data_IF_777399219257
#
_entry.id   IF_777399219257
#
_cell.length_a   1.000
_cell.length_b   1.000
_cell.length_c   1.000
_cell.angle_alpha   90.00
_cell.angle_beta   90.00
_cell.angle_gamma   90.00
#
_symmetry.space_group_name_H-M   'P 1'
#
loop_
_entity.id
_entity.type
_entity.pdbx_description
1 polymer ?
#
# COMPACT_ATOMS: atom_id res chain seq x y z
N UNK A 1 -21.28 -26.82 3.04
CA UNK A 1 -20.35 -25.18 3.08
C UNK A 1 -18.80 -25.99 2.70
N UNK A 2 -18.38 -25.45 1.41
CA UNK A 2 -17.43 -25.41 0.96
C UNK A 2 -15.62 -24.95 1.76
N UNK A 3 -15.42 -25.98 2.63
CA UNK A 3 -14.01 -24.89 3.59
C UNK A 3 -12.98 -24.44 2.51
N UNK A 4 -13.26 -22.94 1.70
CA UNK A 4 -12.42 -22.11 0.89
C UNK A 4 -11.74 -22.01 1.96
N UNK A 5 -11.25 -21.95 2.63
CA UNK A 5 -10.27 -21.59 3.97
C UNK A 5 -8.55 -21.91 3.07
N UNK A 6 -8.27 -20.63 2.57
CA UNK A 6 -6.97 -20.58 2.24
C UNK A 6 -5.74 -21.29 3.27
N UNK A 7 -5.51 -22.97 2.77
CA UNK A 7 -4.35 -23.36 3.66
C UNK A 7 -3.31 -22.99 4.58
N UNK A 8 -3.36 -23.88 5.34
CA UNK A 8 -2.20 -23.55 6.39
C UNK A 8 -0.65 -22.98 5.81
N UNK A 9 -0.45 -23.82 4.65
CA UNK A 9 0.65 -24.00 4.01
C UNK A 9 0.71 -22.84 3.37
N UNK A 10 -0.12 -22.26 2.86
CA UNK A 10 -0.45 -20.51 1.63
C UNK A 10 -0.79 -19.79 2.88
N UNK A 11 -1.09 -19.84 4.34
CA UNK A 11 -0.71 -18.74 5.14
C UNK A 11 0.32 -18.59 5.53
N UNK A 12 1.23 -19.94 5.53
CA UNK A 12 2.40 -19.97 6.66
C UNK A 12 3.31 -19.01 5.33
N UNK A 13 3.22 -19.77 4.34
CA UNK A 13 4.25 -18.58 2.70
C UNK A 13 3.85 -17.42 2.73
N UNK A 14 2.46 -16.58 3.06
CA UNK A 14 2.37 -15.53 2.61
C UNK A 14 2.97 -14.49 4.35
N UNK A 15 2.66 -15.19 5.27
CA UNK A 15 3.89 -14.95 6.46
C UNK A 15 4.85 -15.18 6.06
N UNK A 16 6.00 -16.00 5.53
CA UNK A 16 6.76 -15.97 5.74
C UNK A 16 7.32 -14.92 4.39
N UNK A 17 7.09 -14.51 3.30
CA UNK A 17 7.14 -13.53 2.68
C UNK A 17 7.32 -12.11 3.43
N UNK A 18 6.14 -11.86 4.10
CA UNK A 18 5.72 -10.29 4.67
C UNK A 18 7.28 -10.27 5.49
N UNK A 19 7.88 -11.24 6.04
CA UNK A 19 9.42 -10.72 6.26
C UNK A 19 10.68 -10.63 5.77
N UNK A 20 10.61 -11.08 4.34
CA UNK A 20 11.44 -10.97 3.44
C UNK A 20 12.42 -9.36 3.81
N UNK A 21 11.75 -8.60 3.93
CA UNK A 21 12.81 -6.93 4.56
C UNK A 21 13.63 -7.37 5.09
N UNK A 22 12.78 -7.86 6.30
CA UNK A 22 13.84 -8.00 7.72
C UNK A 22 14.85 -9.22 7.32
N UNK A 23 14.55 -10.12 7.25
CA UNK A 23 15.55 -11.03 6.30
C UNK A 23 16.83 -11.00 5.61
N UNK A 24 16.15 -9.77 4.80
CA UNK A 24 17.32 -9.36 3.98
C UNK A 24 18.16 -8.15 5.04
N UNK A 25 17.59 -7.68 5.83
CA UNK A 25 18.23 -6.70 6.32
C UNK A 25 19.44 -7.24 7.64
N UNK A 26 18.74 -8.11 8.04
CA UNK A 26 19.68 -9.45 9.03
C UNK A 26 20.80 -9.92 8.33
N UNK A 27 20.84 -10.15 6.70
CA UNK A 27 21.69 -10.79 5.58
C UNK A 27 23.03 -9.66 5.71
N UNK A 28 22.37 -8.63 5.76
CA UNK A 28 22.98 -6.83 5.36
C UNK A 28 24.23 -6.72 6.77
N UNK A 29 23.00 -6.97 7.78
CA UNK A 29 24.08 -6.51 9.15
C UNK A 29 24.95 -7.57 9.27
N UNK A 30 24.60 -8.80 8.79
CA UNK A 30 26.07 -9.91 9.28
C UNK A 30 27.19 -9.75 8.29
N UNK A 31 26.48 -9.87 7.14
CA UNK A 31 27.92 -9.13 5.78
C UNK A 31 28.88 -7.82 6.50
N UNK A 32 27.99 -6.90 6.97
CA UNK A 32 28.63 -5.55 7.61
C UNK A 32 29.98 -5.93 8.77
N UNK A 33 29.11 -6.91 9.44
CA UNK A 33 29.74 -7.35 10.45
C UNK A 33 30.59 -7.64 10.34
N UNK A 34 31.04 -9.31 9.89
CA UNK A 34 31.42 -10.38 9.36
C UNK A 34 31.66 -10.73 8.02
N UNK A 35 32.07 -10.41 7.31
CA UNK A 35 32.03 -10.55 5.67
C UNK A 35 32.43 -11.91 5.55
N UNK A 36 33.38 -12.74 5.95
CA UNK A 36 33.71 -13.65 5.68
C UNK A 36 33.57 -15.06 6.83
N UNK A 37 32.29 -14.57 7.31
CA UNK A 37 31.46 -15.68 8.19
C UNK A 37 30.46 -16.02 8.02
N UNK A 38 29.88 -16.33 6.59
CA UNK A 38 29.01 -17.31 6.58
C UNK A 38 27.91 -18.67 7.87
N UNK A 39 27.60 -17.51 8.88
CA UNK A 39 27.27 -18.42 10.02
C UNK A 39 26.04 -19.28 9.74
N UNK A 40 25.44 -20.16 10.96
CA UNK A 40 24.37 -20.82 10.62
C UNK A 40 23.35 -19.93 10.36
N UNK A 41 23.50 -19.29 10.95
CA UNK A 41 22.30 -17.74 10.77
C UNK A 41 21.50 -17.30 9.58
N UNK A 42 22.70 -17.10 8.80
CA UNK A 42 22.55 -16.86 7.35
C UNK A 42 22.40 -17.97 6.37
N UNK A 43 22.68 -18.80 6.78
CA UNK A 43 21.58 -19.78 6.07
C UNK A 43 20.53 -19.80 5.63
N UNK A 44 20.06 -20.01 7.57
CA UNK A 44 18.51 -20.07 7.07
C UNK A 44 17.96 -19.01 7.21
N UNK A 45 18.37 -17.56 7.63
CA UNK A 45 17.83 -16.56 6.60
C UNK A 45 17.57 -16.45 5.22
N UNK A 46 18.62 -17.19 4.34
CA UNK A 46 18.28 -17.05 3.10
C UNK A 46 17.25 -18.36 2.76
N UNK A 47 17.58 -19.92 3.18
CA UNK A 47 16.42 -20.45 3.44
C UNK A 47 15.10 -20.18 3.53
N UNK A 48 14.52 -19.40 4.53
CA UNK A 48 13.64 -19.01 4.79
C UNK A 48 12.87 -17.61 3.87
N UNK A 49 14.05 -17.14 3.20
CA UNK A 49 13.59 -16.14 1.84
C UNK A 49 13.26 -17.06 0.78
N UNK A 50 13.35 -17.99 0.74
CA UNK A 50 13.59 -18.95 -0.48
C UNK A 50 12.43 -19.51 -0.23
N UNK A 51 12.04 -20.52 0.59
CA UNK A 51 10.44 -20.50 1.18
C UNK A 51 9.43 -19.67 1.06
N UNK A 52 9.56 -18.61 1.34
CA UNK A 52 8.76 -18.01 1.21
C UNK A 52 8.58 -17.17 0.33
N UNK A 53 9.62 -17.41 -0.92
CA UNK A 53 9.39 -16.68 -2.49
C UNK A 53 8.61 -17.85 -3.09
N UNK A 54 9.15 -19.21 -2.80
CA UNK A 54 8.36 -19.94 -3.45
C UNK A 54 7.40 -20.50 -3.17
N UNK A 55 6.71 -20.23 -2.04
CA UNK A 55 5.40 -20.15 -1.34
C UNK A 55 4.62 -19.47 -1.72
N UNK A 56 4.86 -18.07 -2.00
CA UNK A 56 3.68 -17.36 -2.03
C UNK A 56 3.56 -17.55 -3.91
N UNK A 57 5.02 -17.60 -4.71
CA UNK A 57 4.68 -18.30 -6.49
C UNK A 57 3.17 -19.22 -6.73
N UNK A 58 3.80 -20.44 -5.64
CA UNK A 58 2.39 -21.50 -5.62
C UNK A 58 1.49 -20.78 -5.30
N UNK A 59 1.47 -20.15 -4.49
CA UNK A 59 -0.10 -19.38 -4.08
C UNK A 59 -1.06 -18.82 -5.13
N UNK A 60 -0.14 -17.59 -5.54
CA UNK A 60 -0.60 -16.84 -7.01
C UNK A 60 -0.60 -18.06 -8.13
N UNK A 61 -0.24 -18.36 -7.96
CA UNK A 61 -0.24 -20.01 -9.46
C UNK A 61 -1.56 -20.76 -9.17
N UNK A 62 -1.67 -21.22 -8.04
CA UNK A 62 -2.54 -21.93 -7.91
C UNK A 62 -4.39 -21.25 -7.71
N UNK A 63 -3.84 -20.06 -6.94
CA UNK A 63 -5.39 -18.99 -6.89
C UNK A 63 -5.52 -18.79 -8.53
N UNK A 64 -4.68 -18.18 -9.62
CA UNK A 64 -5.18 -18.07 -10.87
C UNK A 64 -5.72 -18.93 -11.62
N UNK A 65 -4.97 -19.87 -11.15
CA UNK A 65 -5.71 -21.76 -11.91
C UNK A 65 -6.93 -21.46 -11.53
N UNK A 66 -7.06 -21.72 -9.98
CA UNK A 66 -8.78 -22.39 -9.71
C UNK A 66 -9.71 -21.31 -10.04
N UNK A 67 -9.13 -19.21 -10.19
CA UNK A 67 -10.58 -18.32 -10.46
C UNK A 67 -10.54 -18.68 -12.20
N UNK A 68 -10.04 -19.34 -12.69
CA UNK A 68 -10.17 -19.81 -14.40
C UNK A 68 -10.93 -20.76 -14.32
N UNK A 69 -11.21 -21.96 -13.87
CA UNK A 69 -11.77 -22.74 -13.76
C UNK A 69 -13.13 -22.57 -13.21
N UNK A 70 -13.20 -22.80 -12.28
CA UNK A 70 -14.28 -22.52 -10.78
C UNK A 70 -14.10 -20.84 -10.51
N UNK A 71 -14.24 -19.83 -11.28
CA UNK A 71 -14.40 -18.28 -11.39
C UNK A 71 -15.92 -17.58 -11.28
N UNK A 72 -16.10 -16.62 -9.93
CA UNK A 72 -17.32 -16.31 -10.33
C UNK A 72 -16.94 -15.00 -10.86
N UNK A 73 -18.06 -14.69 -12.22
CA UNK A 73 -18.20 -13.20 -12.92
C UNK A 73 -18.48 -12.29 -11.56
N UNK A 74 -18.07 -10.94 -11.54
CA UNK A 74 -18.71 -10.15 -10.80
C UNK A 74 -18.65 -8.60 -11.33
N UNK A 75 -20.19 -8.03 -11.02
CA UNK A 75 -19.83 -6.54 -11.73
C UNK A 75 -19.19 -6.02 -10.46
N UNK A 76 -18.76 -4.40 -10.61
CA UNK A 76 -18.11 -3.86 -9.46
C UNK A 76 -18.69 -2.39 -9.66
N UNK A 77 -19.16 -2.18 -8.78
CA UNK A 77 -20.25 -1.55 -7.96
C UNK A 77 -19.48 -0.46 -7.38
N UNK A 78 -18.50 -0.72 -5.99
CA UNK A 78 -17.47 0.41 -5.69
C UNK A 78 -16.15 -0.70 -5.65
N UNK A 79 -15.07 0.88 -5.97
CA UNK A 79 -13.73 0.35 -5.56
C UNK A 79 -13.25 0.97 -4.37
N UNK A 80 -12.62 0.41 -3.37
CA UNK A 80 -11.37 1.14 -2.22
C UNK A 80 -10.55 0.17 -2.48
N UNK A 81 -9.37 1.31 -2.77
CA UNK A 81 -8.09 1.25 -2.08
C UNK A 81 -7.37 0.41 -0.75
N UNK A 82 -7.23 -0.93 -0.68
CA UNK A 82 -6.82 -1.05 1.10
C UNK A 82 -5.27 -1.19 1.37
N UNK A 83 -4.41 -0.53 -0.13
CA UNK A 83 -2.79 -0.36 0.44
C UNK A 83 -2.53 0.56 1.28
N UNK A 84 -3.31 1.52 1.76
CA UNK A 84 -3.36 2.48 2.79
C UNK A 84 -2.81 1.57 4.38
N UNK A 85 -3.71 0.66 4.55
CA UNK A 85 -3.67 -0.45 5.75
C UNK A 85 -2.63 -1.27 5.70
N UNK A 86 -1.72 -1.45 4.73
CA UNK A 86 -0.49 -2.11 5.15
C UNK A 86 0.55 -1.13 5.03
N UNK A 87 0.51 0.69 5.05
CA UNK A 87 1.41 1.22 5.58
C UNK A 87 1.56 1.62 7.06
N UNK A 88 0.16 1.44 7.70
CA UNK A 88 0.03 1.55 8.95
C UNK A 88 0.92 0.66 9.69
N UNK A 89 0.70 -0.86 9.11
CA UNK A 89 1.66 -1.88 9.48
C UNK A 89 2.96 -1.77 9.58
N UNK A 90 3.74 -1.00 8.54
CA UNK A 90 5.00 -0.87 8.07
C UNK A 90 5.63 0.08 9.16
N UNK A 91 5.07 1.02 9.10
CA UNK A 91 5.63 2.62 10.04
C UNK A 91 5.63 1.97 11.53
N UNK A 92 5.31 0.78 12.26
CA UNK A 92 5.77 -0.02 13.65
C UNK A 92 7.33 -0.34 12.81
N UNK A 93 7.85 -0.56 11.94
CA UNK A 93 8.84 -0.99 11.98
C UNK A 93 10.15 0.04 12.15
N UNK A 94 9.40 1.64 11.35
CA UNK A 94 9.95 2.68 11.45
C UNK A 94 10.38 3.11 13.37
N UNK A 95 10.12 2.73 13.52
CA UNK A 95 9.69 3.03 15.76
C UNK A 95 11.14 3.00 15.63
N UNK A 96 11.40 1.16 15.87
CA UNK A 96 13.28 0.88 16.51
C UNK A 96 14.06 2.12 15.87
N UNK A 97 13.92 1.69 14.27
CA UNK A 97 15.30 2.93 13.91
C UNK A 97 15.00 4.38 14.16
N UNK A 98 14.29 5.05 14.64
CA UNK A 98 14.10 6.57 15.11
C UNK A 98 15.01 6.71 16.24
N UNK A 99 15.27 5.62 16.81
CA UNK A 99 16.14 6.08 18.06
C UNK A 99 17.13 5.83 18.25
N UNK A 100 18.08 5.17 16.95
CA UNK A 100 19.22 4.56 16.99
C UNK A 100 20.18 5.43 16.55
N UNK A 101 21.34 5.07 16.10
CA UNK A 101 22.64 6.23 16.23
C UNK A 101 22.94 5.88 14.79
N UNK A 102 22.46 6.76 13.65
CA UNK A 102 22.81 6.70 12.18
C UNK A 102 24.31 6.57 12.40
N UNK A 103 25.39 7.10 12.97
CA UNK A 103 26.90 6.98 12.96
C UNK A 103 26.89 5.33 12.40
N UNK A 104 26.09 4.81 12.29
CA UNK A 104 25.87 3.27 12.17
C UNK A 104 25.75 3.06 10.91
N UNK A 105 26.73 2.68 9.84
CA UNK A 105 26.59 2.17 8.44
C UNK A 105 25.04 1.18 8.42
N UNK A 106 25.26 0.13 9.14
CA UNK A 106 23.89 -0.92 9.04
C UNK A 106 22.67 -0.23 9.19
N UNK A 107 22.57 1.03 10.45
CA UNK A 107 21.40 1.44 10.36
C UNK A 107 20.90 2.41 9.90
N UNK A 108 22.32 3.11 8.70
CA UNK A 108 21.64 3.88 8.00
C UNK A 108 20.91 3.53 6.25
N UNK A 109 21.48 2.22 5.99
CA UNK A 109 21.64 1.05 5.22
C UNK A 109 20.37 0.39 5.60
N UNK A 110 19.39 0.47 6.46
CA UNK A 110 18.48 -0.65 7.07
C UNK A 110 17.26 0.94 6.69
N UNK A 111 17.36 2.20 7.17
CA UNK A 111 16.66 3.48 7.14
C UNK A 111 16.58 3.36 5.54
N UNK A 112 17.29 3.16 4.79
CA UNK A 112 17.00 3.53 3.62
C UNK A 112 16.20 2.36 2.56
N UNK A 113 16.53 1.13 2.90
CA UNK A 113 15.37 0.05 2.98
C UNK A 113 14.32 0.26 3.38
N UNK A 114 14.15 0.47 4.61
CA UNK A 114 12.94 0.48 4.83
C UNK A 114 12.52 1.84 4.34
N UNK A 115 12.55 2.88 3.95
CA UNK A 115 12.28 3.87 3.16
C UNK A 115 11.89 3.63 1.90
N UNK A 116 12.82 3.13 1.18
CA UNK A 116 12.44 2.31 -0.04
C UNK A 116 11.03 1.29 -0.64
N UNK A 117 11.32 0.21 0.71
CA UNK A 117 9.65 -0.48 0.54
C UNK A 117 8.87 0.78 0.86
N UNK A 118 8.68 1.68 1.97
CA UNK A 118 7.11 2.34 1.98
C UNK A 118 7.00 3.62 0.86
N UNK A 119 8.32 3.67 0.00
CA UNK A 119 7.88 4.40 -0.95
C UNK A 119 7.28 4.04 -1.51
N UNK A 120 7.88 2.51 -2.39
CA UNK A 120 7.30 1.69 -3.44
C UNK A 120 5.24 1.18 -2.79
N UNK A 121 5.16 1.65 -1.97
CA UNK A 121 3.92 1.36 -1.23
C UNK A 121 2.98 2.34 -2.09
N UNK A 122 3.69 3.11 -1.57
CA UNK A 122 3.46 4.87 -1.82
C UNK A 122 2.60 5.09 -2.71
N UNK A 123 3.59 4.62 -3.72
CA UNK A 123 3.44 4.83 -5.52
C UNK A 123 1.58 4.22 -5.61
N UNK A 124 1.85 3.05 -5.10
CA UNK A 124 0.68 2.28 -5.32
C UNK A 124 -0.43 2.57 -4.97
N UNK A 125 -0.89 3.74 -4.13
CA UNK A 125 -1.40 3.53 -2.81
C UNK A 125 -2.07 5.33 -2.82
N UNK A 126 -3.24 5.11 -2.87
CA UNK A 126 -4.27 6.48 -2.30
C UNK A 126 -3.58 7.32 -1.83
N UNK A 127 -2.29 7.15 -0.81
CA UNK A 127 -1.79 8.06 0.08
C UNK A 127 -1.51 9.39 -0.07
N UNK A 128 -1.76 10.09 -1.07
CA UNK A 128 -1.67 11.18 -1.27
C UNK A 128 -2.86 12.44 -0.43
N UNK A 129 -4.17 11.47 -0.24
CA UNK A 129 -4.92 11.88 0.45
C UNK A 129 -4.54 11.78 1.99
N UNK A 130 -3.47 11.18 2.39
CA UNK A 130 -3.28 11.05 3.79
C UNK A 130 -1.95 11.97 4.27
N UNK A 131 -1.33 12.81 2.66
CA UNK A 131 -0.40 13.08 3.10
C UNK A 131 -0.45 14.82 3.97
N UNK A 132 0.31 14.65 4.92
CA UNK A 132 0.37 16.06 6.13
C UNK A 132 0.34 17.47 5.57
N UNK A 133 1.85 17.21 4.42
CA UNK A 133 1.76 18.69 3.92
C UNK A 133 0.99 19.07 2.95
N UNK A 134 0.35 18.00 2.10
CA UNK A 134 -1.11 18.48 1.39
C UNK A 134 -2.19 18.64 1.92
N UNK A 135 -2.24 17.91 3.26
CA UNK A 135 -3.26 18.55 3.88
C UNK A 135 -3.60 19.90 5.12
N UNK A 136 -2.58 20.26 4.88
CA UNK A 136 -2.11 21.80 5.00
C UNK A 136 -2.32 22.88 4.40
N UNK A 137 -2.43 22.04 2.96
CA UNK A 137 -2.44 23.40 1.86
C UNK A 137 -3.90 23.08 0.87
N UNK A 138 -4.41 22.10 1.17
CA UNK A 138 -5.45 21.76 0.69
C UNK A 138 -6.70 20.45 1.81
N UNK A 139 -7.65 21.03 1.43
CA UNK A 139 -8.55 20.32 2.59
C UNK A 139 -9.17 19.12 1.45
N UNK A 140 -9.60 18.51 2.10
CA UNK A 140 -9.86 16.88 1.48
C UNK A 140 -11.95 16.43 2.07
N UNK A 141 -12.20 15.95 0.57
CA UNK A 141 -13.71 15.48 0.83
C UNK A 141 -13.95 14.62 0.73
N UNK A 142 -14.71 13.74 1.07
CA UNK A 142 -15.37 12.73 0.43
C UNK A 142 -16.47 12.77 0.20
N UNK A 143 -17.02 12.70 -1.56
CA UNK A 143 -18.67 13.84 -1.86
C UNK A 143 -19.45 12.31 -2.43
N UNK A 144 -20.61 12.86 -2.58
CA UNK A 144 -21.44 11.93 -3.41
C UNK A 144 -21.59 13.22 -4.20
N UNK A 145 -21.65 12.88 -5.98
CA UNK A 145 -22.06 14.27 -6.60
C UNK A 145 -22.59 13.67 -8.02
N UNK A 146 -23.47 14.13 -8.73
CA UNK A 146 -23.66 14.16 -10.46
C UNK A 146 -23.41 14.24 -11.05
N UNK A 147 -22.60 13.51 -12.38
CA UNK A 147 -22.35 13.89 -13.11
C UNK A 147 -22.73 14.63 -14.08
N UNK A 148 -22.68 16.29 -14.15
CA UNK A 148 -24.14 17.09 -14.79
C UNK A 148 -23.34 16.82 -16.42
N UNK A 149 -22.52 16.22 -17.18
CA UNK A 149 -21.49 16.27 -17.97
C UNK A 149 -22.82 14.57 -18.96
N UNK A 150 -23.46 13.76 -18.63
CA UNK A 150 -23.90 12.78 -18.97
C UNK A 150 -25.39 12.52 -18.86
N UNK A 151 -25.93 12.79 -19.86
CA UNK A 151 -27.50 12.39 -20.15
C UNK A 151 -27.55 10.90 -19.46
N UNK A 152 -28.35 11.05 -17.90
CA UNK A 152 -29.01 10.73 -17.06
C UNK A 152 -27.92 11.23 -16.02
N UNK A 153 -28.67 11.61 -14.72
CA UNK A 153 -27.92 11.77 -13.38
C UNK A 153 -27.41 10.83 -13.16
N UNK A 154 -26.24 10.30 -13.07
CA UNK A 154 -25.56 9.04 -12.42
C UNK A 154 -24.98 9.69 -11.02
N UNK A 155 -25.17 9.19 -9.71
CA UNK A 155 -24.59 9.64 -8.68
C UNK A 155 -23.03 9.12 -8.63
N UNK A 156 -22.31 9.44 -8.12
CA UNK A 156 -20.99 9.28 -8.33
C UNK A 156 -20.05 9.06 -7.03
N UNK A 157 -19.29 8.31 -6.21
CA UNK A 157 -18.75 8.66 -5.20
C UNK A 157 -17.51 9.00 -5.47
N UNK A 158 -16.53 10.10 -5.01
CA UNK A 158 -15.21 10.58 -5.24
C UNK A 158 -14.87 11.10 -4.10
N UNK A 159 -13.31 11.16 -4.04
CA UNK A 159 -12.49 12.19 -3.00
C UNK A 159 -12.14 13.31 -4.09
N UNK A 160 -12.47 14.68 -3.52
CA UNK A 160 -12.08 15.98 -3.85
C UNK A 160 -10.77 16.43 -3.01
N UNK A 161 -10.21 17.24 -3.75
CA UNK A 161 -9.05 18.04 -2.81
C UNK A 161 -9.44 19.14 -3.48
N UNK A 162 -9.39 20.28 -2.37
CA UNK A 162 -9.77 21.36 -3.15
C UNK A 162 -8.88 22.34 -2.19
N UNK A 163 -8.55 23.63 -2.61
CA UNK A 163 -7.77 24.80 -1.69
C UNK A 163 -8.97 25.45 -1.12
N UNK A 164 -9.64 25.29 -0.51
CA UNK A 164 -11.26 25.38 0.18
C UNK A 164 -11.28 25.25 1.69
N UNK A 165 -11.39 25.90 2.39
CA UNK A 165 -12.11 25.66 3.93
C UNK A 165 -13.19 24.87 4.47
N UNK A 166 -13.92 25.36 3.72
CA UNK A 166 -15.48 24.81 3.92
C UNK A 166 -15.70 24.75 2.26
N UNK A 167 -16.76 23.35 2.55
CA UNK A 167 -17.76 23.19 1.34
C UNK A 167 -19.09 22.97 1.67
N UNK A 168 -20.03 23.06 1.61
CA UNK A 168 -21.71 23.20 1.50
C UNK A 168 -22.22 22.61 0.78
N UNK A 169 -23.02 21.57 0.74
CA UNK A 169 -24.37 20.97 0.14
C UNK A 169 -25.12 21.98 -0.69
N UNK A 170 -24.94 21.59 -2.20
CA UNK A 170 -25.28 22.61 -3.57
C UNK A 170 -24.42 23.22 -3.64
N UNK A 171 -22.99 23.57 -3.52
CA UNK A 171 -22.00 24.04 -3.87
C UNK A 171 -21.60 23.45 -5.24
N UNK A 172 -21.03 24.16 -6.11
CA UNK A 172 -21.31 23.98 -7.50
C UNK A 172 -19.17 24.08 -7.43
N UNK A 173 -18.50 22.79 -7.99
CA UNK A 173 -17.06 22.91 -8.05
C UNK A 173 -17.07 22.29 -9.66
N UNK A 174 -15.79 23.23 -10.25
CA UNK A 174 -15.40 22.33 -11.31
C UNK A 174 -13.77 21.70 -10.59
N UNK A 175 -14.19 20.58 -11.25
CA UNK A 175 -13.54 19.27 -10.93
C UNK A 175 -12.45 18.37 -12.23
N UNK A 176 -11.26 18.23 -11.94
CA UNK A 176 -10.45 17.87 -12.81
C UNK A 176 -9.67 16.10 -12.02
N UNK A 177 -10.20 14.81 -12.53
CA UNK A 177 -9.75 13.81 -12.48
C UNK A 177 -8.08 13.44 -12.29
N UNK A 178 -7.93 13.26 -10.88
CA UNK A 178 -6.59 13.38 -10.61
C UNK A 178 -6.27 11.50 -10.81
N UNK A 179 -7.36 10.61 -10.36
CA UNK A 179 -7.01 8.86 -10.27
C UNK A 179 -8.22 8.35 -10.34
N UNK A 180 -8.21 7.35 -9.91
CA UNK A 180 -9.46 6.20 -9.57
C UNK A 180 -10.56 7.14 -8.51
N UNK A 181 -11.61 7.75 -8.83
CA UNK A 181 -12.53 8.23 -8.00
C UNK A 181 -11.80 9.57 -7.04
N UNK A 182 -10.54 10.20 -7.55
CA UNK A 182 -10.21 11.45 -7.09
C UNK A 182 -10.19 12.31 -8.28
N UNK A 183 -10.19 13.68 -7.45
CA UNK A 183 -10.50 15.00 -8.27
C UNK A 183 -9.92 16.12 -7.19
N UNK A 184 -9.10 16.96 -8.40
CA UNK A 184 -8.86 17.83 -7.98
C UNK A 184 -9.73 18.91 -8.09
N UNK A 185 -10.31 19.84 -7.08
CA UNK A 185 -11.73 20.48 -7.59
C UNK A 185 -11.28 22.32 -6.88
N UNK A 186 -11.74 23.01 -8.29
CA UNK A 186 -11.95 24.59 -7.64
C UNK A 186 -13.11 25.16 -7.86
N UNK A 187 -13.33 26.29 -7.04
CA UNK A 187 -14.50 26.73 -6.58
C UNK A 187 -15.11 27.28 -8.23
N UNK A 188 -16.03 27.09 -8.70
CA UNK A 188 -16.99 28.28 -9.39
C UNK A 188 -17.63 29.33 -8.94
N UNK A 189 -16.05 30.31 -8.73
CA UNK A 189 -17.34 32.36 -8.64
C UNK A 189 -18.00 32.24 -9.90
N UNK A 190 -19.40 32.28 -9.15
CA UNK A 190 -20.49 32.64 -10.41
C UNK A 190 -20.04 34.16 -10.58
N UNK A 191 -19.49 34.52 -11.90
CA UNK A 191 -18.98 36.05 -12.41
C UNK A 191 -20.78 36.32 -12.46
#
# INVERSE_FOLDING_TARGET
MKNNKVNLLARLSLFLSSYIPLFILIIIKQWLSNPWHFGKATLSMMSLIIAGVIGVFIFITRVSKQTKVDGIDIEIVDVKNKNSESISYISTYIIPFLFEDFNNVFVFIAVIILLGVICMIYIHSDLLLINPILNIFYSIYDLTFYDSHKQGRKLKNGIIIANLKYLEEGDSLRVTPLGNKMYLGIYLQNK
#
